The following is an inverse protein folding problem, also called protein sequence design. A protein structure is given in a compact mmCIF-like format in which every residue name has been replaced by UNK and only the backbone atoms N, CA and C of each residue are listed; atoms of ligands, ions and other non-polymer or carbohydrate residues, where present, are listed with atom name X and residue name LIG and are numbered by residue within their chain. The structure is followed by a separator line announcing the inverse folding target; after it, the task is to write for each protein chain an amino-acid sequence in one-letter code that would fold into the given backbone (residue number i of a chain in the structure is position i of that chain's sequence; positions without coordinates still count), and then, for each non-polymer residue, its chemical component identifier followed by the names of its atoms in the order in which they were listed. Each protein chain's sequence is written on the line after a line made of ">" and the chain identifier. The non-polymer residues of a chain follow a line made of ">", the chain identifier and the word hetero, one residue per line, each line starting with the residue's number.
data_IF_735849535145
#
_entry.id   IF_735849535145
#
_cell.length_a   1.000
_cell.length_b   1.000
_cell.length_c   1.000
_cell.angle_alpha   90.00
_cell.angle_beta   90.00
_cell.angle_gamma   90.00
#
_symmetry.space_group_name_H-M   'P 1'
#
loop_
_entity.id
_entity.type
_entity.pdbx_description
1 polymer ?
#
# COMPACT_ATOMS: atom_id res chain seq x y z
N UNK A 1 70.05 23.71 30.63
CA UNK A 1 68.06 23.61 30.45
C UNK A 1 67.66 24.71 29.46
N UNK A 2 68.17 25.50 28.92
CA UNK A 2 67.80 26.31 27.69
C UNK A 2 67.92 25.35 25.98
N UNK A 3 68.48 24.37 26.17
CA UNK A 3 68.30 23.14 24.56
C UNK A 3 67.11 22.44 24.95
N UNK A 4 66.63 21.78 26.28
CA UNK A 4 65.66 21.44 26.28
C UNK A 4 64.26 21.60 26.41
N UNK A 5 64.14 23.24 26.51
CA UNK A 5 63.05 24.37 26.40
C UNK A 5 62.87 24.54 24.93
N UNK A 6 64.19 24.55 23.81
CA UNK A 6 63.61 24.99 22.98
C UNK A 6 63.39 23.22 22.27
N UNK A 7 64.04 22.19 22.39
CA UNK A 7 63.27 21.13 21.86
C UNK A 7 61.65 20.74 21.95
N UNK A 8 61.60 20.94 23.35
CA UNK A 8 59.88 20.48 23.46
C UNK A 8 58.79 21.45 22.94
N UNK A 9 59.72 23.25 22.80
CA UNK A 9 58.74 23.96 22.46
C UNK A 9 58.89 23.92 21.02
N UNK A 10 60.04 23.46 20.02
CA UNK A 10 59.78 23.15 18.68
C UNK A 10 58.60 21.84 18.59
N UNK A 11 59.12 20.74 18.86
CA UNK A 11 57.79 19.71 19.04
C UNK A 11 56.57 19.92 19.46
N UNK A 12 56.23 20.84 20.60
CA UNK A 12 54.87 21.80 21.13
C UNK A 12 54.36 22.23 19.39
N UNK A 13 55.32 23.03 19.20
CA UNK A 13 54.87 23.67 17.45
C UNK A 13 54.34 22.95 16.90
N UNK A 14 55.05 21.45 16.35
CA UNK A 14 55.18 20.46 15.53
C UNK A 14 53.55 19.96 15.62
N UNK A 15 53.62 19.62 17.22
CA UNK A 15 52.04 19.13 17.18
C UNK A 15 51.28 19.83 16.72
N UNK A 16 51.02 21.27 17.34
CA UNK A 16 50.03 22.16 17.02
C UNK A 16 49.84 22.47 15.38
N UNK A 17 50.91 22.61 14.69
CA UNK A 17 50.75 23.04 13.27
C UNK A 17 49.73 21.18 12.83
N UNK A 18 50.52 20.34 13.29
CA UNK A 18 49.90 19.07 12.70
C UNK A 18 48.71 18.82 12.80
N UNK A 19 47.53 19.70 14.09
CA UNK A 19 46.41 19.60 14.19
C UNK A 19 45.51 20.82 12.85
N UNK A 20 46.57 21.55 13.20
CA UNK A 20 45.41 22.76 11.73
C UNK A 20 45.71 21.64 10.24
N UNK A 21 46.13 20.49 10.04
CA UNK A 21 46.09 19.93 8.84
C UNK A 21 44.96 18.81 8.68
N UNK A 22 44.76 18.57 9.68
CA UNK A 22 43.48 17.58 9.98
C UNK A 22 42.31 18.23 10.29
N UNK A 23 41.33 17.62 9.11
CA UNK A 23 39.98 17.46 9.67
C UNK A 23 39.59 16.39 9.93
N UNK A 24 38.32 16.78 10.64
CA UNK A 24 37.15 15.72 11.87
C UNK A 24 36.11 15.85 11.19
N UNK A 25 35.64 14.61 10.71
CA UNK A 25 34.18 14.85 9.85
C UNK A 25 33.50 13.50 11.02
N UNK A 26 31.98 13.92 11.42
CA UNK A 26 31.08 12.94 11.78
C UNK A 26 30.56 12.44 11.45
N UNK A 27 29.90 11.19 10.92
CA UNK A 27 29.07 10.64 10.27
C UNK A 27 28.23 10.14 11.43
N UNK A 28 26.92 10.40 11.17
CA UNK A 28 25.67 10.02 12.33
C UNK A 28 25.43 9.14 11.94
N UNK A 29 24.91 7.99 12.74
CA UNK A 29 24.38 6.46 12.51
C UNK A 29 23.11 6.56 11.66
N UNK A 30 23.17 5.48 10.76
CA UNK A 30 22.26 5.18 9.68
C UNK A 30 22.44 6.11 8.62
N UNK A 31 23.78 7.21 8.17
CA UNK A 31 24.39 7.83 7.38
C UNK A 31 25.32 7.23 6.71
N UNK A 32 25.51 7.33 5.50
CA UNK A 32 26.88 7.32 5.17
C UNK A 32 27.50 8.33 4.45
N UNK A 33 28.75 8.80 4.24
CA UNK A 33 29.78 9.62 3.76
C UNK A 33 30.63 9.01 3.17
N UNK A 34 30.04 10.08 1.35
CA UNK A 34 31.27 10.00 0.64
C UNK A 34 32.04 11.16 0.29
N UNK A 35 33.48 10.96 0.98
CA UNK A 35 34.56 11.83 0.84
C UNK A 35 35.38 11.90 -0.79
N UNK A 36 35.22 13.54 -1.44
CA UNK A 36 35.78 13.99 -2.08
C UNK A 36 37.13 14.67 -1.89
N UNK A 37 38.08 14.54 -2.82
CA UNK A 37 39.10 15.13 -2.67
C UNK A 37 39.82 16.00 -4.20
N UNK A 38 39.53 17.44 -4.31
CA UNK A 38 39.89 18.01 -5.49
C UNK A 38 38.85 17.55 -6.44
N UNK A 39 37.06 17.39 -5.73
CA UNK A 39 35.85 17.14 -6.96
C UNK A 39 36.20 15.83 -7.43
N UNK A 40 37.44 14.87 -6.62
CA UNK A 40 37.23 13.63 -6.94
C UNK A 40 37.24 12.84 -6.27
N UNK A 41 36.15 11.57 -6.25
CA UNK A 41 35.70 10.32 -5.46
C UNK A 41 36.96 9.90 -4.58
N UNK A 42 37.07 9.63 -3.81
CA UNK A 42 38.16 9.28 -2.82
C UNK A 42 38.07 7.70 -2.20
N UNK A 43 36.54 8.29 -0.73
CA UNK A 43 36.35 6.29 -0.47
C UNK A 43 34.92 7.13 0.19
N UNK A 44 34.09 5.99 1.11
CA UNK A 44 33.18 5.88 1.45
C UNK A 44 33.58 5.94 2.69
N UNK A 45 32.85 6.59 3.49
CA UNK A 45 32.97 6.71 5.51
C UNK A 45 31.68 6.47 6.03
N UNK A 46 31.73 5.24 7.08
CA UNK A 46 30.87 4.55 8.06
C UNK A 46 30.79 5.35 8.81
N UNK A 47 29.42 5.22 9.72
CA UNK A 47 29.23 6.28 11.07
C UNK A 47 30.40 6.37 11.64
N UNK A 48 30.43 7.17 12.64
CA UNK A 48 32.00 7.62 13.12
C UNK A 48 32.77 9.16 13.13
N UNK A 49 33.51 9.06 13.40
CA UNK A 49 34.35 10.08 13.61
C UNK A 49 35.52 9.02 12.89
N UNK A 50 36.02 10.68 11.91
CA UNK A 50 37.15 10.40 10.77
C UNK A 50 37.70 10.95 10.53
N UNK A 51 38.79 10.90 10.86
CA UNK A 51 40.12 12.15 10.57
C UNK A 51 40.88 11.91 8.99
N UNK A 52 40.75 13.21 8.41
CA UNK A 52 41.20 13.23 7.47
C UNK A 52 42.37 14.60 7.07
N UNK A 53 43.47 13.44 6.48
CA UNK A 53 44.45 15.09 6.04
C UNK A 53 44.29 16.24 4.85
N UNK A 54 44.34 17.51 5.42
CA UNK A 54 43.76 18.16 4.26
C UNK A 54 43.98 19.79 4.57
N UNK A 55 45.66 19.40 4.09
CA UNK A 55 46.42 20.83 4.15
C UNK A 55 46.14 21.73 2.96
N UNK A 56 45.45 21.73 2.12
CA UNK A 56 44.80 22.42 0.99
C UNK A 56 43.41 22.69 0.95
N UNK A 57 42.87 22.05 1.83
CA UNK A 57 41.69 22.48 2.06
C UNK A 57 40.50 22.22 1.17
N UNK A 58 40.45 21.06 0.05
CA UNK A 58 40.36 20.57 -0.76
C UNK A 58 39.52 18.87 -0.80
N UNK A 59 38.85 18.74 0.60
CA UNK A 59 38.07 17.84 1.08
C UNK A 59 36.81 18.40 1.39
N UNK A 60 35.79 17.98 0.62
CA UNK A 60 34.26 18.12 0.64
C UNK A 60 33.88 16.38 1.30
N UNK A 61 32.29 16.48 1.91
CA UNK A 61 32.25 14.99 2.85
C UNK A 61 30.33 15.33 2.22
N UNK A 62 30.09 14.74 1.40
CA UNK A 62 28.56 14.41 1.03
C UNK A 62 27.72 13.48 2.06
N UNK A 63 27.33 13.74 3.03
CA UNK A 63 26.03 12.44 3.87
C UNK A 63 25.01 12.12 3.27
N UNK A 64 24.78 10.96 2.75
CA UNK A 64 23.49 10.55 2.61
C UNK A 64 22.97 9.98 3.67
N UNK A 65 21.42 9.55 3.54
CA UNK A 65 20.79 8.91 4.52
C UNK A 65 20.60 7.75 4.29
N UNK A 66 20.93 6.17 4.88
CA UNK A 66 20.72 4.91 4.34
C UNK A 66 19.11 4.18 4.93
N UNK A 67 18.50 5.47 5.48
CA UNK A 67 17.07 4.79 6.11
C UNK A 67 16.14 4.74 4.67
N UNK A 68 15.34 4.27 4.79
CA UNK A 68 13.64 4.00 4.14
C UNK A 68 13.10 5.78 4.14
N UNK A 69 12.77 6.43 3.01
CA UNK A 69 11.59 7.33 3.16
C UNK A 69 10.81 6.82 2.53
N UNK A 70 9.58 7.85 3.10
CA UNK A 70 8.01 7.34 2.67
C UNK A 70 7.57 8.97 1.78
N UNK A 71 7.76 8.99 0.52
CA UNK A 71 6.96 9.79 -0.18
C UNK A 71 5.30 9.41 -0.36
N UNK A 72 4.46 10.75 -0.28
CA UNK A 72 3.08 10.96 -0.36
C UNK A 72 2.58 11.97 -1.18
N UNK A 73 2.23 11.31 -2.21
CA UNK A 73 1.08 12.30 -2.98
C UNK A 73 0.16 12.17 -3.33
N UNK A 74 -0.27 13.16 -3.24
CA UNK A 74 -2.21 13.36 -3.00
C UNK A 74 -2.91 13.86 -4.42
N UNK A 75 -3.89 13.75 -4.42
CA UNK A 75 -4.88 14.69 -5.57
C UNK A 75 -4.43 14.66 -6.87
N UNK A 76 -3.56 13.33 -7.44
CA UNK A 76 -3.46 13.00 -8.97
C UNK A 76 -5.08 13.35 -9.69
N UNK A 77 -5.11 13.60 -10.85
CA UNK A 77 -6.33 13.20 -11.50
C UNK A 77 -5.82 12.29 -12.92
N UNK A 78 -6.43 11.29 -13.02
CA UNK A 78 -6.22 10.80 -14.49
C UNK A 78 -7.26 10.09 -14.84
N UNK A 79 -7.45 10.11 -16.41
CA UNK A 79 -8.80 9.15 -17.12
C UNK A 79 -8.14 7.96 -17.00
N UNK A 80 -9.33 7.31 -17.24
CA UNK A 80 -9.56 5.43 -17.09
C UNK A 80 -9.86 5.32 -18.63
N UNK A 81 -9.66 4.45 -18.84
CA UNK A 81 -9.82 3.54 -21.16
C UNK A 81 -11.10 4.16 -21.20
N UNK A 82 -12.55 4.99 -20.51
CA UNK A 82 -13.17 4.77 -20.60
C UNK A 82 -13.91 6.40 -20.72
N UNK A 83 -12.73 7.29 -20.60
CA UNK A 83 -12.86 8.40 -20.49
C UNK A 83 -13.61 8.89 -19.02
N UNK A 84 -13.50 8.66 -17.79
CA UNK A 84 -14.29 8.37 -16.42
C UNK A 84 -12.52 9.75 -15.90
N UNK A 85 -13.03 10.59 -15.69
CA UNK A 85 -11.84 10.99 -14.53
C UNK A 85 -12.36 10.78 -13.17
N UNK A 86 -11.22 10.27 -12.63
CA UNK A 86 -11.13 9.94 -11.08
C UNK A 86 -9.68 10.67 -10.37
N UNK A 87 -9.60 10.83 -9.33
CA UNK A 87 -8.72 11.67 -8.27
C UNK A 87 -7.98 10.18 -7.97
N UNK A 88 -6.66 9.77 -7.75
CA UNK A 88 -6.02 9.07 -6.55
C UNK A 88 -4.50 9.77 -5.81
N UNK A 89 -4.26 8.89 -5.19
CA UNK A 89 -3.37 8.99 -4.15
C UNK A 89 -2.26 7.77 -3.91
N UNK A 90 -1.08 8.32 -3.83
CA UNK A 90 -0.16 6.86 -3.91
C UNK A 90 0.91 7.14 -2.61
N UNK A 91 1.57 6.40 -2.08
CA UNK A 91 2.64 6.39 -1.50
C UNK A 91 4.08 5.53 -2.20
N UNK A 92 5.18 6.37 -1.93
CA UNK A 92 6.29 5.35 -2.61
C UNK A 92 7.36 5.19 -1.49
N UNK A 93 7.64 4.35 -0.88
CA UNK A 93 9.15 3.96 -0.15
C UNK A 93 9.81 3.77 -1.12
N UNK A 94 11.11 4.65 -0.48
CA UNK A 94 12.55 4.62 -1.22
C UNK A 94 13.33 4.02 -0.24
N UNK A 95 14.82 4.18 -0.93
CA UNK A 95 16.18 3.95 0.19
C UNK A 95 16.84 4.19 -1.01
N UNK A 96 18.18 5.10 -0.60
CA UNK A 96 19.37 5.17 -1.49
C UNK A 96 20.33 3.59 -1.03
N UNK A 97 20.26 3.56 -2.27
CA UNK A 97 21.11 1.95 -2.21
C UNK A 97 22.38 2.18 -1.97
N UNK A 98 23.00 2.71 -3.54
CA UNK A 98 24.09 3.36 -4.19
C UNK A 98 24.42 4.90 -4.44
N UNK A 99 25.15 5.38 -3.03
CA UNK A 99 25.17 6.90 -2.83
C UNK A 99 25.84 7.38 -3.86
N UNK A 100 26.94 6.69 -4.54
CA UNK A 100 28.05 6.93 -5.58
C UNK A 100 27.19 7.46 -6.74
N UNK A 101 26.24 5.95 -7.12
CA UNK A 101 25.58 6.45 -8.57
C UNK A 101 24.71 7.77 -8.48
N UNK A 102 24.27 7.81 -6.92
CA UNK A 102 23.09 8.65 -6.61
C UNK A 102 24.36 10.22 -7.01
N UNK A 103 25.29 10.16 -6.40
CA UNK A 103 26.19 11.51 -6.18
C UNK A 103 26.02 11.54 -7.78
N UNK A 104 26.91 10.51 -8.65
CA UNK A 104 26.96 10.91 -9.91
C UNK A 104 26.11 11.71 -10.78
N UNK A 105 25.10 11.33 -10.45
CA UNK A 105 23.71 11.84 -11.36
C UNK A 105 23.16 12.85 -10.77
N UNK A 106 23.50 13.74 -9.95
CA UNK A 106 23.05 14.96 -9.99
C UNK A 106 24.26 16.08 -9.57
N UNK A 107 23.74 17.14 -9.90
CA UNK A 107 24.96 18.28 -9.66
C UNK A 107 25.20 18.70 -7.89
N UNK A 108 26.84 18.71 -8.14
CA UNK A 108 27.06 18.45 -6.30
C UNK A 108 27.60 20.04 -5.75
N UNK A 109 26.28 20.93 -6.81
CA UNK A 109 27.11 22.78 -6.78
C UNK A 109 26.16 22.95 -5.51
N UNK A 110 24.88 21.92 -5.30
CA UNK A 110 23.84 22.33 -4.45
C UNK A 110 24.40 21.71 -3.04
N UNK A 111 23.64 22.30 -1.97
CA UNK A 111 23.41 21.51 -0.49
C UNK A 111 22.50 20.72 -0.61
N UNK A 112 23.17 19.04 -0.30
CA UNK A 112 22.34 17.39 -0.02
C UNK A 112 21.34 17.39 -0.36
N UNK A 113 20.83 18.29 0.71
CA UNK A 113 19.31 18.09 0.95
C UNK A 113 18.42 18.73 -0.18
N UNK A 114 18.83 19.62 -1.42
CA UNK A 114 17.94 20.00 -2.15
C UNK A 114 18.43 18.91 -3.09
N UNK A 115 19.68 18.40 -3.35
CA UNK A 115 19.85 17.25 -4.41
C UNK A 115 18.60 16.45 -3.88
N UNK A 116 18.69 15.87 -3.06
CA UNK A 116 17.80 14.91 -2.52
C UNK A 116 15.95 14.96 -2.64
N UNK A 117 16.04 16.60 -2.83
CA UNK A 117 14.69 16.67 -3.22
C UNK A 117 14.30 16.48 -4.52
N UNK A 118 15.39 16.49 -5.21
CA UNK A 118 15.42 17.00 -6.93
C UNK A 118 14.59 15.36 -7.15
N UNK A 119 15.93 14.49 -6.84
CA UNK A 119 15.33 13.06 -6.59
C UNK A 119 14.39 12.77 -5.98
N UNK A 120 13.94 12.96 -5.26
CA UNK A 120 12.86 12.85 -4.54
C UNK A 120 11.78 13.15 -5.95
N UNK A 121 11.19 14.38 -6.59
CA UNK A 121 10.70 15.05 -7.49
C UNK A 121 10.62 13.96 -8.99
N UNK A 122 11.76 13.79 -9.56
CA UNK A 122 11.97 12.44 -9.91
C UNK A 122 11.66 11.21 -10.15
N UNK A 123 11.16 10.68 -8.96
CA UNK A 123 10.98 9.44 -8.58
C UNK A 123 9.40 9.54 -8.52
N UNK A 124 8.86 10.87 -7.73
CA UNK A 124 7.54 11.04 -7.92
C UNK A 124 7.13 11.36 -9.27
N UNK A 125 7.74 11.68 -10.54
CA UNK A 125 7.57 11.81 -11.34
C UNK A 125 7.50 10.35 -12.23
N UNK A 126 7.95 9.62 -12.41
CA UNK A 126 8.59 7.96 -12.65
C UNK A 126 6.83 7.42 -11.73
N UNK A 127 6.63 7.60 -10.73
CA UNK A 127 5.83 6.95 -9.96
C UNK A 127 4.69 7.14 -10.60
N UNK A 128 4.15 8.15 -10.95
CA UNK A 128 3.11 9.03 -11.88
C UNK A 128 2.87 8.54 -12.93
N UNK A 129 3.72 8.31 -13.73
CA UNK A 129 3.67 7.96 -15.08
C UNK A 129 3.28 6.80 -15.17
N UNK A 130 3.99 5.88 -14.42
CA UNK A 130 3.34 4.22 -14.17
C UNK A 130 2.00 4.05 -13.52
N UNK A 131 1.71 4.79 -12.89
CA UNK A 131 -0.22 4.58 -11.86
C UNK A 131 -0.64 4.96 -13.02
N UNK A 132 -0.15 6.05 -14.30
CA UNK A 132 -1.42 6.86 -15.19
C UNK A 132 -1.42 5.82 -15.91
N UNK A 133 -0.44 5.31 -16.85
CA UNK A 133 -0.75 4.24 -17.83
C UNK A 133 -1.22 2.74 -17.02
N UNK A 134 -1.01 2.81 -16.12
CA UNK A 134 -2.04 1.46 -15.31
C UNK A 134 -3.41 1.46 -15.75
N UNK A 135 -3.53 2.95 -15.02
CA UNK A 135 -5.05 3.07 -14.85
C UNK A 135 -6.13 3.46 -16.17
N UNK A 136 -4.88 4.04 -17.18
CA UNK A 136 -5.70 4.27 -18.73
C UNK A 136 -5.76 3.01 -19.72
N UNK A 137 -5.47 1.81 -18.97
CA UNK A 137 -5.12 0.46 -19.48
C UNK A 137 -6.67 -0.07 -19.38
N UNK A 138 -7.35 0.56 -18.06
CA UNK A 138 -8.75 -0.22 -16.98
C UNK A 138 -9.80 0.78 -17.53
N UNK A 139 -10.66 0.38 -17.52
CA UNK A 139 -12.27 0.77 -17.41
C UNK A 139 -12.59 0.91 -15.91
N UNK A 140 -13.51 1.99 -15.89
CA UNK A 140 -13.71 2.29 -14.78
C UNK A 140 -14.36 1.00 -13.70
N UNK A 141 -14.72 0.73 -14.35
CA UNK A 141 -15.79 -0.83 -13.98
C UNK A 141 -14.79 -1.47 -13.23
N UNK A 142 -13.81 -2.21 -13.83
CA UNK A 142 -12.46 -3.15 -13.82
C UNK A 142 -12.34 -2.56 -12.56
N UNK A 143 -11.91 -0.78 -12.54
CA UNK A 143 -10.73 -0.30 -11.70
C UNK A 143 -11.81 -0.40 -9.71
N UNK A 144 -13.08 -0.21 -9.99
CA UNK A 144 -13.81 -0.13 -9.42
C UNK A 144 -13.88 -2.22 -8.57
N UNK A 145 -13.71 -2.85 -9.22
CA UNK A 145 -13.49 -4.24 -9.01
C UNK A 145 -12.73 -4.58 -8.21
N UNK A 146 -11.43 -4.39 -8.91
CA UNK A 146 -9.98 -5.02 -8.62
C UNK A 146 -9.35 -3.65 -7.86
N UNK A 147 -9.75 -3.37 -7.06
CA UNK A 147 -9.56 -2.02 -6.36
C UNK A 147 -8.35 -2.62 -5.77
N UNK A 148 -8.40 -3.95 -4.84
CA UNK A 148 -7.19 -4.76 -4.28
C UNK A 148 -5.93 -4.81 -5.03
N UNK A 149 -5.82 -5.20 -6.34
CA UNK A 149 -5.23 -5.54 -7.13
C UNK A 149 -4.20 -4.74 -7.78
N UNK A 150 -4.44 -3.18 -7.42
CA UNK A 150 -4.03 -1.72 -7.88
C UNK A 150 -2.88 -1.10 -6.73
N UNK A 151 -3.56 -2.03 -5.39
CA UNK A 151 -2.80 -1.80 -4.21
C UNK A 151 -1.35 -1.44 -4.17
N UNK A 152 -0.79 -2.58 -5.14
CA UNK A 152 1.00 -2.23 -5.55
C UNK A 152 0.71 -2.57 -6.61
N UNK A 153 1.78 -1.40 -6.60
CA UNK A 153 1.81 -0.79 -8.85
C UNK A 153 3.41 -0.25 -8.29
N UNK A 154 4.33 -1.20 -8.14
CA UNK A 154 5.53 -1.11 -7.84
C UNK A 154 5.72 -1.96 -9.44
N UNK A 155 5.88 -1.50 -10.40
CA UNK A 155 6.45 -2.00 -11.82
C UNK A 155 7.57 -2.18 -11.96
N UNK A 156 8.63 -2.72 -12.75
CA UNK A 156 9.54 -3.37 -13.27
C UNK A 156 9.92 -2.05 -13.85
N UNK A 157 9.91 -1.30 -14.89
CA UNK A 157 9.87 0.14 -15.30
C UNK A 157 10.27 0.90 -14.18
N UNK A 158 9.51 1.14 -13.34
CA UNK A 158 10.05 2.23 -12.03
C UNK A 158 11.06 1.65 -11.18
N UNK A 159 11.12 0.38 -10.73
CA UNK A 159 12.20 -0.17 -10.42
C UNK A 159 13.88 0.11 -11.18
N UNK A 160 13.51 -0.21 -12.61
CA UNK A 160 14.88 0.28 -13.31
C UNK A 160 15.26 1.92 -13.55
N UNK A 161 13.62 2.51 -13.79
CA UNK A 161 14.31 3.50 -13.90
C UNK A 161 14.91 4.56 -12.18
N UNK A 162 14.12 4.15 -11.26
CA UNK A 162 15.22 4.67 -10.41
C UNK A 162 16.32 4.02 -9.36
N UNK A 163 16.78 3.04 -10.09
CA UNK A 163 17.73 2.25 -10.15
C UNK A 163 19.13 3.15 -10.86
N UNK A 164 18.73 3.23 -11.99
CA UNK A 164 19.10 4.02 -13.10
C UNK A 164 20.11 5.47 -11.74
N UNK A 165 19.51 5.86 -10.81
CA UNK A 165 20.15 6.83 -10.11
C UNK A 165 20.67 6.63 -8.66
N UNK A 166 20.91 5.52 -8.40
CA UNK A 166 20.94 4.45 -7.13
C UNK A 166 19.68 4.48 -6.16
N UNK A 167 18.74 4.53 -6.08
CA UNK A 167 17.67 4.56 -5.84
C UNK A 167 16.66 3.24 -6.08
N UNK A 168 16.73 2.47 -4.77
CA UNK A 168 15.95 1.00 -4.62
C UNK A 168 14.14 1.64 -4.47
N UNK A 169 13.51 1.49 -4.91
CA UNK A 169 12.16 1.33 -4.71
C UNK A 169 11.48 -0.16 -3.74
N UNK A 170 11.29 0.23 -2.32
CA UNK A 170 10.88 -1.02 -1.52
C UNK A 170 9.55 -1.34 -1.98
N UNK A 171 8.68 -0.17 -1.77
CA UNK A 171 7.10 -0.11 -1.51
C UNK A 171 6.97 0.75 -2.64
N UNK A 172 5.60 0.43 -3.91
CA UNK A 172 4.82 2.01 -4.56
C UNK A 172 3.28 1.10 -4.14
N UNK A 173 1.92 1.69 -3.47
CA UNK A 173 0.92 2.00 -2.84
C UNK A 173 0.07 3.07 -3.02
N UNK A 174 -0.71 2.47 -4.12
CA UNK A 174 -2.11 3.15 -4.34
C UNK A 174 -2.78 3.12 -2.95
N UNK A 175 -2.97 4.40 -1.96
CA UNK A 175 -3.62 4.55 -1.20
C UNK A 175 -5.30 5.06 -1.47
N UNK A 176 -5.31 5.92 -2.45
CA UNK A 176 -6.80 6.47 -2.43
C UNK A 176 -7.43 6.71 -3.66
N UNK A 177 -8.45 6.02 -4.28
CA UNK A 177 -8.75 6.62 -5.57
C UNK A 177 -10.08 6.52 -5.44
N UNK A 178 -10.95 7.89 -5.83
CA UNK A 178 -11.40 8.19 -5.78
C UNK A 178 -12.33 8.54 -7.04
N UNK A 179 -13.92 8.14 -7.48
CA UNK A 179 -14.39 8.91 -8.41
C UNK A 179 -15.29 9.95 -8.13
N UNK A 180 -15.61 10.66 -9.40
CA UNK A 180 -17.03 11.21 -9.35
C UNK A 180 -17.95 11.18 -8.70
N UNK A 181 -19.07 11.72 -7.98
CA UNK A 181 -20.06 11.72 -7.62
C UNK A 181 -21.06 10.77 -8.45
N UNK A 182 -21.46 11.28 -9.63
CA UNK A 182 -21.99 10.91 -10.41
C UNK A 182 -21.58 9.73 -10.82
N UNK A 183 -20.09 8.96 -10.97
CA UNK A 183 -20.22 7.74 -11.04
C UNK A 183 -20.42 6.36 -9.93
N UNK A 184 -19.90 6.92 -8.68
CA UNK A 184 -20.26 6.35 -7.68
C UNK A 184 -21.55 6.00 -7.80
N UNK A 185 -23.08 7.14 -7.89
CA UNK A 185 -23.58 6.83 -7.78
C UNK A 185 -24.15 5.94 -8.90
N UNK A 186 -23.58 5.93 -10.05
CA UNK A 186 -24.00 5.13 -10.79
C UNK A 186 -23.45 3.31 -10.54
N UNK A 187 -22.36 3.51 -9.80
CA UNK A 187 -21.71 2.22 -9.39
C UNK A 187 -22.75 1.50 -8.33
N UNK A 188 -23.34 2.73 -7.31
CA UNK A 188 -24.02 1.95 -6.45
C UNK A 188 -25.32 1.63 -6.63
N UNK A 189 -26.20 2.06 -7.91
CA UNK A 189 -27.20 1.78 -8.24
C UNK A 189 -26.84 0.58 -9.06
N UNK A 190 -25.68 0.10 -9.79
CA UNK A 190 -25.62 -1.07 -10.28
C UNK A 190 -25.27 -2.00 -9.80
N UNK A 191 -24.55 -2.26 -8.62
CA UNK A 191 -24.31 -2.92 -6.90
C UNK A 191 -25.47 -3.36 -6.45
N UNK A 192 -26.63 -2.07 -6.47
CA UNK A 192 -28.06 -2.61 -5.91
C UNK A 192 -28.90 -3.38 -6.58
N UNK A 193 -28.99 -3.38 -7.94
CA UNK A 193 -29.80 -3.93 -8.84
C UNK A 193 -29.11 -5.42 -9.07
N UNK A 194 -27.26 -5.59 -9.01
CA UNK A 194 -26.81 -6.58 -9.06
C UNK A 194 -27.59 -7.66 -7.70
N UNK A 195 -27.56 -6.91 -6.39
CA UNK A 195 -27.51 -7.49 -5.18
C UNK A 195 -28.72 -8.19 -5.43
N UNK A 196 -30.44 -7.82 -5.85
CA UNK A 196 -31.51 -7.42 -5.92
C UNK A 196 -31.61 -8.49 -6.92
N UNK A 197 -30.97 -8.87 -8.10
CA UNK A 197 -31.17 -10.06 -8.60
C UNK A 197 -30.74 -11.61 -8.06
N UNK A 198 -29.55 -11.05 -7.56
CA UNK A 198 -28.56 -12.26 -6.83
C UNK A 198 -29.79 -12.36 -6.00
N UNK A 199 -30.54 -12.01 -5.06
CA UNK A 199 -31.22 -11.97 -3.73
C UNK A 199 -32.89 -12.88 -4.33
N UNK A 200 -33.45 -12.22 -5.84
CA UNK A 200 -34.77 -13.17 -6.41
C UNK A 200 -34.39 -14.43 -6.88
N UNK A 201 -33.10 -14.74 -7.46
CA UNK A 201 -32.68 -15.82 -7.89
C UNK A 201 -32.25 -17.00 -6.68
N UNK A 202 -31.80 -16.31 -5.21
CA UNK A 202 -31.90 -17.15 -4.56
C UNK A 202 -33.44 -17.44 -4.00
N UNK A 203 -34.35 -17.06 -3.65
CA UNK A 203 -35.03 -16.57 -3.44
C UNK A 203 -36.70 -17.53 -4.19
N UNK A 204 -36.50 -17.45 -5.65
CA UNK A 204 -36.46 -18.68 -6.73
C UNK A 204 -36.38 -19.87 -6.25
N UNK A 205 -35.01 -20.20 -6.10
CA UNK A 205 -33.80 -21.59 -5.69
C UNK A 205 -34.96 -22.27 -4.65
N UNK A 206 -35.17 -21.25 -3.21
CA UNK A 206 -35.21 -21.52 -2.11
C UNK A 206 -36.84 -22.24 -2.04
N UNK A 207 -38.14 -21.43 -3.11
CA UNK A 207 -39.22 -21.63 -3.62
C UNK A 207 -39.50 -22.90 -4.25
N UNK A 208 -38.44 -23.07 -5.10
CA UNK A 208 -38.55 -24.75 -5.54
C UNK A 208 -38.25 -25.62 -5.04
N UNK A 209 -37.33 -25.53 -3.63
CA UNK A 209 -36.60 -26.79 -3.21
C UNK A 209 -37.49 -26.55 -1.96
N UNK A 210 -38.36 -25.88 -1.44
CA UNK A 210 -39.60 -25.61 -0.61
C UNK A 210 -40.85 -26.49 -1.40
N UNK A 211 -41.22 -26.36 -2.51
CA UNK A 211 -41.82 -26.92 -3.05
C UNK A 211 -41.66 -28.02 -3.17
N UNK A 212 -40.45 -28.76 -3.70
CA UNK A 212 -39.86 -30.10 -3.99
C UNK A 212 -40.02 -31.20 -2.40
N UNK A 213 -39.63 -30.34 -1.21
CA UNK A 213 -39.61 -30.57 -0.13
C UNK A 213 -41.25 -31.30 0.12
N UNK A 214 -42.15 -29.98 0.13
CA UNK A 214 -43.58 -30.46 0.56
C UNK A 214 -44.46 -31.20 -0.63
N UNK A 215 -43.70 -31.60 -1.42
CA UNK A 215 -44.56 -32.44 -2.79
C UNK A 215 -43.62 -33.59 -1.68
N UNK A 216 -42.10 -33.97 -1.74
CA UNK A 216 -41.95 -35.15 -1.05
C UNK A 216 -42.58 -35.21 0.29
N UNK A 217 -43.20 -34.88 0.92
CA UNK A 217 -43.52 -34.65 2.49
C UNK A 217 -45.08 -35.38 2.32
N UNK A 218 -45.83 -34.91 1.19
CA UNK A 218 -46.89 -34.81 0.82
C UNK A 218 -47.19 -36.53 0.32
N UNK A 219 -46.19 -36.88 -0.74
CA UNK A 219 -45.83 -37.99 -0.70
C UNK A 219 -46.03 -39.18 -0.28
N UNK A 220 -45.20 -38.95 1.19
CA UNK A 220 -45.05 -39.70 2.40
C UNK A 220 -46.22 -39.63 2.93
N UNK A 221 -46.65 -38.75 3.08
CA UNK A 221 -48.04 -38.51 3.91
C UNK A 221 -49.13 -39.20 3.44
N UNK A 222 -49.61 -39.81 1.99
CA UNK A 222 -50.52 -40.39 1.57
C UNK A 222 -50.31 -42.04 1.45
N UNK A 223 -48.82 -42.71 1.98
CA UNK A 223 -48.62 -43.48 2.66
C UNK A 223 -49.00 -43.96 4.23
N UNK A 224 -49.32 -43.35 4.81
CA UNK A 224 -49.13 -43.13 6.44
C UNK A 224 -49.84 -41.99 7.25
N UNK A 225 -51.33 -42.65 7.84
CA UNK A 225 -51.71 -41.67 8.28
C UNK A 225 -51.57 -41.10 9.78
N UNK A 226 -50.07 -41.72 10.35
CA UNK A 226 -49.92 -41.35 11.92
C UNK A 226 -48.74 -39.68 11.18
N UNK A 227 -47.93 -40.28 10.08
CA UNK A 227 -47.20 -38.85 9.54
C UNK A 227 -48.27 -37.47 9.75
N UNK A 228 -49.63 -37.76 8.50
CA UNK A 228 -50.46 -37.43 8.62
C UNK A 228 -50.77 -36.27 10.08
N UNK A 229 -51.14 -36.83 10.92
CA UNK A 229 -51.63 -36.75 12.35
C UNK A 229 -50.65 -35.77 13.06
N UNK A 230 -49.48 -36.65 13.08
CA UNK A 230 -47.74 -35.30 13.50
C UNK A 230 -47.90 -34.17 12.61
N UNK A 231 -48.23 -34.33 11.47
CA UNK A 231 -47.90 -32.60 10.56
C UNK A 231 -49.00 -31.63 10.97
N UNK A 232 -50.16 -32.24 11.51
CA UNK A 232 -51.73 -31.30 11.94
C UNK A 232 -50.86 -30.62 13.29
N UNK A 233 -50.50 -31.84 14.12
CA UNK A 233 -50.53 -31.54 15.41
C UNK A 233 -49.19 -30.30 15.09
N UNK A 234 -48.36 -30.56 14.98
CA UNK A 234 -47.02 -29.69 14.91
C UNK A 234 -47.41 -28.02 14.12
N UNK A 235 -48.54 -28.31 12.77
CA UNK A 235 -48.85 -26.68 12.51
C UNK A 235 -49.52 -26.48 13.16
N UNK A 236 -50.77 -26.96 13.86
CA UNK A 236 -51.18 -26.40 15.39
C UNK A 236 -50.48 -25.92 16.39
N UNK A 237 -49.61 -26.74 16.83
CA UNK A 237 -48.84 -25.93 17.56
C UNK A 237 -47.58 -24.52 17.38
N UNK A 238 -47.14 -24.80 16.21
CA UNK A 238 -46.58 -23.30 15.60
C UNK A 238 -47.45 -22.31 15.68
N UNK A 239 -48.61 -22.52 14.98
CA UNK A 239 -49.95 -21.45 15.28
C UNK A 239 -50.06 -21.17 16.71
N UNK A 240 -50.45 -21.79 17.69
CA UNK A 240 -50.03 -21.77 19.10
C UNK A 240 -49.53 -20.63 19.86
N UNK A 241 -48.03 -21.21 19.38
CA UNK A 241 -46.96 -20.49 19.97
C UNK A 241 -46.90 -18.76 19.09
N UNK A 242 -47.61 -18.40 18.28
CA UNK A 242 -47.63 -17.06 17.55
C UNK A 242 -48.28 -16.20 18.20
N UNK A 243 -49.74 -16.47 19.06
CA UNK A 243 -50.83 -16.04 19.75
C UNK A 243 -51.53 -16.94 20.34
N UNK A 244 -52.60 -16.15 21.07
CA UNK A 244 -53.69 -16.74 22.14
C UNK A 244 -54.81 -17.01 20.92
N UNK A 245 -54.53 -18.86 20.24
CA UNK A 245 -55.48 -19.05 19.68
C UNK A 245 -56.29 -20.24 20.34
N UNK A 246 -57.37 -20.38 20.05
CA UNK A 246 -58.52 -21.33 20.21
C UNK A 246 -59.16 -22.21 19.65
N UNK A 247 -58.31 -23.63 19.33
CA UNK A 247 -58.40 -24.61 18.51
C UNK A 247 -59.79 -25.20 18.95
N UNK A 248 -61.06 -25.10 18.03
CA UNK A 248 -61.82 -26.16 18.10
C UNK A 248 -61.78 -27.49 17.67
N UNK A 249 -61.61 -28.68 18.27
CA UNK A 249 -61.10 -29.96 16.94
C UNK A 249 -62.26 -30.57 17.00
N UNK A 250 -62.86 -30.98 15.82
CA UNK A 250 -64.35 -31.69 16.05
C UNK A 250 -63.68 -33.17 16.42
N UNK A 251 -64.70 -34.17 15.84
CA UNK A 251 -64.35 -35.65 16.44
C UNK A 251 -62.79 -36.75 15.19
N UNK A 252 -62.23 -36.30 16.47
CA UNK A 252 -61.03 -36.99 16.04
C UNK A 252 -61.07 -38.44 15.16
N UNK A 253 -62.15 -39.30 16.04
CA UNK A 253 -62.53 -40.45 14.72
C UNK A 253 -62.93 -40.02 13.01
N UNK A 254 -62.84 -39.11 12.87
CA UNK A 254 -63.20 -38.78 11.42
C UNK A 254 -61.81 -38.75 10.63
N UNK A 255 -61.21 -38.76 11.06
CA UNK A 255 -59.85 -38.19 10.44
C UNK A 255 -58.73 -39.19 9.95
N UNK A 256 -59.20 -40.47 10.67
CA UNK A 256 -58.84 -41.40 10.84
C UNK A 256 -59.49 -42.76 10.16
N UNK A 257 -60.51 -42.65 9.67
CA UNK A 257 -61.42 -43.38 8.78
C UNK A 257 -61.21 -43.44 7.44
N UNK A 258 -60.36 -44.56 6.79
CA UNK A 258 -61.01 -44.81 5.85
C UNK A 258 -61.78 -45.97 5.87
#
# INVERSE_FOLDING_TARGET
>A
MAFFTFLIGNFLKQYKTIGIFKKQYQVKPNTVGFLFRENIFERKLTSGYHEVWDWKNRTELFILPETSKLLIVTNQEVLTKDNVALRFSFNVTYKITDGRVFLDKFALDKQIYAIILEAEQRLINIAQLCIRNKIAELDSETLNEKRSELANFKTEEMVKAALEFGITVELAQLRDLTFPKSIQDLFAKHLEAKIRAKSELENARTAVATARALKNASELMKDDDNIKFFQIIETITKIAEKGKHTFMIGDINQLTKK
#
